data_IF_398561876820
#
_entry.id   IF_398561876820
#
_cell.length_a   1.000
_cell.length_b   1.000
_cell.length_c   1.000
_cell.angle_alpha   90.00
_cell.angle_beta   90.00
_cell.angle_gamma   90.00
#
_symmetry.space_group_name_H-M   'P 1'
#
loop_
_entity.id
_entity.type
_entity.pdbx_description
1 polymer ?
#
# COMPACT_ATOMS: atom_id res chain seq x y z
N UNK A 1 -1.24 27.83 17.53
CA UNK A 1 -1.56 28.72 16.39
C UNK A 1 -0.55 27.60 14.99
N UNK A 2 0.83 27.59 15.26
CA UNK A 2 1.61 26.70 14.50
C UNK A 2 1.09 25.07 14.33
N UNK A 3 0.41 24.67 15.64
CA UNK A 3 0.28 23.38 15.54
C UNK A 3 -1.39 22.83 14.64
N UNK A 4 -2.03 23.91 14.12
CA UNK A 4 -2.97 23.87 13.94
C UNK A 4 -2.92 23.51 11.79
N UNK A 5 -1.90 25.12 11.91
CA UNK A 5 -1.54 24.59 10.51
C UNK A 5 -0.84 23.50 9.99
N UNK A 6 -0.28 23.08 10.58
CA UNK A 6 0.83 21.51 10.48
C UNK A 6 -0.20 20.52 10.64
N UNK A 7 -1.02 20.03 11.65
CA UNK A 7 -2.78 18.88 11.73
C UNK A 7 -3.57 19.05 10.28
N UNK A 8 -3.41 20.51 9.85
CA UNK A 8 -4.36 20.94 8.77
C UNK A 8 -3.87 20.73 7.73
N UNK A 9 -2.39 21.14 7.46
CA UNK A 9 -1.73 20.64 6.09
C UNK A 9 -1.71 19.08 5.79
N UNK A 10 -1.47 18.47 6.63
CA UNK A 10 -1.28 16.86 6.91
C UNK A 10 -2.44 16.21 6.46
N UNK A 11 -3.69 17.12 7.16
CA UNK A 11 -4.99 16.33 6.56
C UNK A 11 -5.22 16.33 4.85
N UNK A 12 -4.72 17.59 4.46
CA UNK A 12 -5.34 18.31 3.29
C UNK A 12 -4.48 17.09 2.27
N UNK A 13 -2.88 16.91 2.50
CA UNK A 13 -1.99 15.85 2.08
C UNK A 13 -2.82 13.99 1.95
N UNK A 14 -3.18 14.03 2.88
CA UNK A 14 -3.73 12.39 3.47
C UNK A 14 -4.51 12.49 2.09
N UNK A 15 -5.39 12.54 1.06
CA UNK A 15 -6.18 12.14 -0.05
C UNK A 15 -5.03 11.94 -0.94
N UNK A 16 -3.88 12.95 -1.21
CA UNK A 16 -2.85 12.71 -2.06
C UNK A 16 -1.85 11.21 -1.64
N UNK A 17 -1.44 11.09 -0.50
CA UNK A 17 -0.64 10.08 -0.02
C UNK A 17 -1.67 8.89 -0.10
N UNK A 18 -2.99 8.80 0.26
CA UNK A 18 -3.63 7.41 -0.05
C UNK A 18 -3.23 6.93 -1.57
N UNK A 19 -3.42 7.58 -2.54
CA UNK A 19 -3.13 7.51 -3.70
C UNK A 19 -2.09 6.93 -4.63
N UNK A 20 -0.76 7.27 -3.78
CA UNK A 20 0.38 6.68 -3.57
C UNK A 20 0.42 5.07 -3.44
N UNK A 21 -0.16 4.59 -2.71
CA UNK A 21 0.39 2.91 -2.25
C UNK A 21 -0.92 2.59 -3.47
N UNK A 22 -2.09 2.92 -3.80
CA UNK A 22 -2.67 2.50 -4.90
C UNK A 22 -2.40 2.31 -6.36
N UNK A 23 -1.54 3.57 -6.71
CA UNK A 23 -1.00 4.23 -7.92
C UNK A 23 0.11 2.42 -7.53
N UNK A 24 0.65 2.59 -6.88
CA UNK A 24 2.18 1.61 -6.84
C UNK A 24 1.64 -0.33 -6.67
N UNK A 25 0.75 -0.09 -6.06
CA UNK A 25 -0.13 -1.39 -6.53
C UNK A 25 -0.39 -2.04 -7.84
N UNK A 26 -1.47 -1.06 -8.44
CA UNK A 26 -1.80 -0.81 -9.51
C UNK A 26 -0.81 -1.28 -10.59
N UNK A 27 0.57 -0.28 -10.56
CA UNK A 27 1.80 -0.78 -11.39
C UNK A 27 2.21 -1.84 -11.19
N UNK A 28 2.32 -2.52 -9.96
CA UNK A 28 3.22 -3.86 -9.49
C UNK A 28 2.16 -5.19 -10.39
N UNK A 29 0.97 -4.88 -10.20
CA UNK A 29 0.02 -5.44 -10.78
C UNK A 29 -0.35 -5.58 -12.33
N UNK A 30 0.70 -4.73 -13.15
CA UNK A 30 0.71 -4.31 -14.13
C UNK A 30 1.81 -5.46 -14.70
N UNK A 31 2.83 -4.85 -13.97
CA UNK A 31 4.22 -5.82 -14.15
C UNK A 31 3.99 -7.21 -14.19
N UNK A 32 3.00 -8.04 -13.18
CA UNK A 32 3.01 -9.34 -13.35
C UNK A 32 2.35 -10.00 -14.49
N UNK A 33 1.21 -9.05 -15.11
CA UNK A 33 1.12 -10.00 -16.27
C UNK A 33 2.16 -10.04 -17.03
N UNK A 34 1.49 -11.21 -18.32
CA UNK A 34 2.64 -11.98 -19.09
C UNK A 34 2.98 -11.32 -20.15
N UNK A 35 2.34 -9.72 -20.21
CA UNK A 35 3.14 -9.06 -21.16
C UNK A 35 4.87 -8.29 -20.97
N UNK A 36 4.84 -8.47 -19.98
CA UNK A 36 6.09 -7.75 -19.41
C UNK A 36 7.04 -8.90 -19.47
N UNK A 37 8.05 -9.55 -20.40
CA UNK A 37 8.29 -10.57 -20.10
C UNK A 37 9.57 -11.05 -19.85
N UNK A 38 10.47 -10.27 -19.72
CA UNK A 38 11.75 -10.13 -19.46
C UNK A 38 12.19 -10.20 -18.25
N UNK A 39 12.73 -11.22 -17.77
CA UNK A 39 13.09 -11.74 -16.49
C UNK A 39 13.82 -11.85 -15.63
N UNK A 40 14.92 -10.47 -16.36
CA UNK A 40 15.92 -10.37 -15.27
C UNK A 40 15.47 -8.25 -14.78
N UNK A 41 14.94 -7.84 -16.05
CA UNK A 41 15.12 -6.54 -15.60
C UNK A 41 13.72 -6.46 -14.55
N UNK A 42 12.80 -7.24 -14.99
CA UNK A 42 11.41 -7.31 -14.43
C UNK A 42 11.05 -7.70 -13.04
N UNK A 43 12.42 -8.21 -12.27
CA UNK A 43 12.26 -8.91 -10.93
C UNK A 43 12.47 -7.91 -9.90
N UNK A 44 13.57 -6.86 -10.52
CA UNK A 44 14.20 -5.71 -10.03
C UNK A 44 13.22 -4.16 -9.59
N UNK A 45 12.51 -4.24 -10.79
CA UNK A 45 11.52 -3.20 -10.99
C UNK A 45 10.08 -3.58 -10.26
N UNK A 46 9.98 -4.86 -10.59
CA UNK A 46 8.71 -5.46 -9.41
C UNK A 46 8.95 -5.43 -8.02
N UNK A 47 9.94 -5.70 -7.19
CA UNK A 47 10.39 -5.46 -6.17
C UNK A 47 10.38 -3.89 -6.24
N UNK A 48 11.21 -3.60 -6.38
CA UNK A 48 11.08 -2.03 -6.20
C UNK A 48 9.57 -1.09 -6.27
N UNK A 49 8.87 -1.78 -7.01
CA UNK A 49 7.33 -0.77 -6.98
C UNK A 49 6.03 -2.18 -5.90
N UNK A 50 6.74 -2.89 -5.75
CA UNK A 50 6.06 -3.43 -4.25
C UNK A 50 7.08 -2.49 -3.07
N UNK A 51 8.04 -2.34 -2.64
CA UNK A 51 8.99 -1.73 -1.63
C UNK A 51 7.77 -0.33 -1.91
N UNK A 52 7.81 0.45 -3.00
CA UNK A 52 7.28 1.49 -2.74
C UNK A 52 5.76 1.85 -2.65
N UNK A 53 5.20 0.54 -2.67
CA UNK A 53 4.12 0.26 -2.11
C UNK A 53 3.67 0.44 -0.72
N UNK A 54 4.69 -0.72 -0.05
CA UNK A 54 4.59 -0.93 1.49
C UNK A 54 5.23 0.50 1.86
N UNK A 55 6.39 0.91 1.70
CA UNK A 55 6.73 2.17 2.43
C UNK A 55 5.42 3.47 2.03
N UNK A 56 4.86 3.58 0.81
CA UNK A 56 3.73 4.24 1.23
C UNK A 56 2.47 4.29 1.71
N UNK A 57 2.43 2.94 1.47
CA UNK A 57 0.73 2.43 2.34
C UNK A 57 1.16 2.35 3.97
N UNK A 58 2.80 2.62 4.19
CA UNK A 58 2.27 2.94 5.70
C UNK A 58 2.56 4.19 6.40
N UNK A 59 3.24 5.16 5.59
CA UNK A 59 3.07 6.33 6.07
C UNK A 59 1.51 7.06 5.82
N UNK A 60 0.56 6.62 4.69
CA UNK A 60 -0.44 6.96 4.55
C UNK A 60 -1.76 6.44 5.49
N UNK A 61 -1.58 5.22 6.01
CA UNK A 61 -1.88 4.47 7.26
C UNK A 61 -1.22 5.21 8.32
N UNK A 62 0.01 5.64 8.78
CA UNK A 62 0.51 6.54 9.89
C UNK A 62 -0.05 7.83 9.89
N UNK A 63 -0.28 8.80 9.23
CA UNK A 63 -0.94 10.01 8.76
C UNK A 63 -2.56 9.56 9.12
N UNK A 64 -2.91 8.82 8.58
CA UNK A 64 -4.47 8.87 9.02
C UNK A 64 -4.84 8.34 10.05
N UNK A 65 -4.07 7.54 10.83
CA UNK A 65 -4.08 7.36 12.13
C UNK A 65 -3.77 8.58 13.29
N UNK A 66 -2.98 9.57 12.86
CA UNK A 66 -2.92 10.55 13.49
C UNK A 66 -4.04 11.85 13.44
N UNK A 67 -4.85 11.57 11.98
CA UNK A 67 -5.37 12.58 11.73
C UNK A 67 -6.79 11.91 12.51
N UNK A 68 -6.98 10.53 12.69
CA UNK A 68 -8.03 9.50 13.12
C UNK A 68 -8.08 10.74 15.29
N UNK A 69 -7.29 10.54 15.43
CA UNK A 69 -7.15 10.93 16.81
C UNK A 69 -7.65 12.58 17.07
N UNK A 70 -7.58 13.12 15.90
CA UNK A 70 -7.63 15.17 15.79
C UNK A 70 -9.00 14.94 15.44
N UNK A 71 -9.57 14.60 14.85
CA UNK A 71 -11.06 14.41 13.89
C UNK A 71 -12.08 13.98 14.56
N UNK A 72 -13.62 14.70 14.40
CA UNK A 72 -14.47 14.17 14.90
C UNK A 72 -15.18 13.12 13.78
N UNK A 73 -14.71 12.51 13.44
CA UNK A 73 -15.27 10.81 12.71
C UNK A 73 -16.34 10.12 13.23
N UNK A 74 -17.24 9.71 12.06
CA UNK A 74 -17.91 8.25 12.80
C UNK A 74 -17.13 7.02 13.03
N UNK A 75 -17.45 6.93 13.79
CA UNK A 75 -16.57 5.67 15.00
C UNK A 75 -16.44 4.70 13.52
N UNK A 76 -18.02 3.98 13.66
CA UNK A 76 -17.85 2.81 12.63
C UNK A 76 -17.18 2.89 11.15
N UNK A 77 -17.23 4.18 10.25
CA UNK A 77 -16.49 4.00 9.35
C UNK A 77 -14.87 4.49 9.05
N UNK A 78 -14.17 5.00 10.61
CA UNK A 78 -13.44 5.32 10.74
C UNK A 78 -12.40 3.97 10.69
N UNK A 79 -13.32 3.54 11.78
CA UNK A 79 -12.63 2.10 11.84
C UNK A 79 -12.60 0.89 10.90
N UNK A 80 -13.40 0.51 10.15
CA UNK A 80 -13.34 0.10 8.97
C UNK A 80 -12.22 0.41 7.97
N UNK A 81 -11.63 1.67 7.51
CA UNK A 81 -10.99 2.57 6.78
C UNK A 81 -9.72 2.37 7.73
N UNK A 82 -9.88 2.25 8.67
CA UNK A 82 -8.48 1.79 9.66
C UNK A 82 -7.70 0.43 9.21
N UNK A 83 -8.97 -0.46 9.73
CA UNK A 83 -8.20 -1.83 9.47
C UNK A 83 -8.34 -2.27 7.88
N UNK A 84 -8.76 -1.79 6.64
CA UNK A 84 -8.34 -1.57 5.46
C UNK A 84 -6.87 -1.05 5.28
N UNK A 85 -6.71 -0.16 5.49
CA UNK A 85 -5.33 0.36 5.78
C UNK A 85 -4.07 -0.22 6.32
N UNK A 86 -4.52 -0.83 7.34
CA UNK A 86 -3.32 -1.74 8.19
C UNK A 86 -3.32 -3.10 7.27
N UNK A 87 -4.51 -3.54 7.07
CA UNK A 87 -4.09 -5.08 5.79
C UNK A 87 -3.38 -4.33 4.74
N UNK A 88 -3.47 -3.50 4.20
CA UNK A 88 -3.16 -3.24 2.59
C UNK A 88 -1.54 -2.83 2.76
N UNK A 89 -1.39 -2.20 4.35
CA UNK A 89 0.62 -2.14 4.68
C UNK A 89 1.04 -3.78 4.56
N UNK A 90 0.57 -4.42 5.48
CA UNK A 90 1.08 -6.17 5.71
C UNK A 90 1.04 -6.89 4.20
N UNK A 91 -0.24 -6.90 3.67
CA UNK A 91 -0.36 -7.34 2.03
C UNK A 91 0.79 -6.62 1.18
N UNK A 92 1.27 -5.23 1.19
CA UNK A 92 1.93 -5.18 0.62
C UNK A 92 3.55 -5.40 1.16
N UNK A 93 3.93 -5.46 2.37
CA UNK A 93 4.70 -6.15 2.90
C UNK A 93 4.96 -7.54 2.23
N UNK A 94 4.29 -8.55 3.08
CA UNK A 94 4.01 -9.52 2.18
C UNK A 94 4.26 -10.04 0.62
N UNK A 95 4.17 -8.98 -0.15
CA UNK A 95 4.05 -8.49 -1.60
C UNK A 95 5.19 -8.53 -1.93
N UNK A 96 6.36 -7.82 -1.22
CA UNK A 96 7.55 -7.23 -1.33
C UNK A 96 8.57 -8.20 -0.82
N UNK A 97 8.68 -8.86 0.20
CA UNK A 97 8.91 -10.44 0.90
C UNK A 97 9.09 -11.05 -0.19
N UNK A 98 8.32 -11.53 -0.64
CA UNK A 98 8.01 -12.64 -1.66
C UNK A 98 8.75 -12.48 -2.52
N UNK A 99 8.97 -11.17 -3.10
CA UNK A 99 10.07 -11.36 -4.35
C UNK A 99 11.20 -10.60 -4.37
N UNK A 100 11.42 -10.02 -3.27
CA UNK A 100 13.30 -9.65 -2.51
C UNK A 100 13.62 -11.70 -2.71
N UNK A 101 12.83 -12.20 -1.92
CA UNK A 101 13.80 -13.87 -1.36
C UNK A 101 13.82 -14.81 -1.85
N UNK A 102 13.54 -14.15 -3.86
CA UNK A 102 13.41 -15.54 -4.36
C UNK A 102 12.97 -16.90 -4.16
N UNK A 103 12.00 -16.80 -3.38
CA UNK A 103 11.41 -17.83 -2.03
C UNK A 103 10.86 -18.28 -3.15
N UNK A 104 11.03 -19.98 -3.71
CA UNK A 104 10.55 -20.95 -4.19
C UNK A 104 9.03 -21.59 -4.14
N UNK A 105 8.32 -20.31 -3.66
CA UNK A 105 6.83 -20.74 -2.79
C UNK A 105 6.21 -20.53 -4.11
N UNK A 106 5.48 -21.88 -4.31
CA UNK A 106 4.26 -21.75 -5.14
C UNK A 106 3.37 -20.62 -5.55
N UNK A 107 3.50 -20.00 -7.13
CA UNK A 107 2.95 -19.52 -7.90
C UNK A 107 1.51 -18.61 -7.58
N UNK A 108 0.81 -19.58 -6.26
CA UNK A 108 -0.51 -19.54 -5.83
C UNK A 108 -0.45 -18.21 -4.71
N UNK A 109 0.61 -18.78 -3.69
CA UNK A 109 0.57 -17.60 -2.82
C UNK A 109 0.88 -16.19 -3.42
N UNK A 110 1.58 -15.74 -4.48
CA UNK A 110 1.81 -14.61 -5.22
C UNK A 110 0.42 -14.16 -5.54
N UNK A 111 -0.39 -15.24 -5.96
CA UNK A 111 -1.70 -14.86 -7.05
C UNK A 111 -2.93 -14.69 -6.19
N UNK A 112 -2.81 -15.16 -4.48
CA UNK A 112 -3.37 -15.19 -3.45
C UNK A 112 -3.06 -13.55 -2.79
N UNK A 113 -1.97 -13.39 -2.66
CA UNK A 113 -1.53 -12.01 -2.30
C UNK A 113 -1.94 -11.06 -3.32
N UNK A 114 -1.87 -11.03 -4.33
CA UNK A 114 -2.30 -10.00 -5.22
C UNK A 114 -3.77 -10.08 -5.84
N UNK A 115 -4.54 -10.70 -5.63
CA UNK A 115 -6.13 -10.91 -5.35
C UNK A 115 -6.94 -10.00 -3.86
N UNK A 116 -6.19 -10.29 -2.89
CA UNK A 116 -6.47 -9.92 -2.01
C UNK A 116 -6.14 -8.14 -1.62
N UNK A 117 -4.85 -7.61 -1.98
CA UNK A 117 -4.39 -6.75 -2.31
C UNK A 117 -5.46 -5.50 -3.60
N UNK A 118 -6.02 -6.25 -4.53
CA UNK A 118 -7.14 -5.95 -5.63
C UNK A 118 -7.82 -5.38 -4.70
N UNK A 119 -8.64 -6.29 -3.79
CA UNK A 119 -9.84 -6.59 -2.93
C UNK A 119 -9.88 -4.77 -1.93
N UNK A 120 -8.75 -4.83 -1.35
CA UNK A 120 -8.41 -4.00 -0.28
C UNK A 120 -8.68 -2.76 -0.89
N UNK A 121 -8.10 -2.46 -2.45
CA UNK A 121 -7.88 -1.02 -3.35
C UNK A 121 -9.20 -0.72 -3.25
#
# INVERSE_FOLDING_TARGET
>A
MIALDITTFFGRLHPLLVHLPIGFIILALIFELKWFRDKGSRFNFLSITWLLAFISSFFSAFIGWLLARNGHYIESELTLHQYTGILLVLFSCVGWILRIKNLNLPSLFSRINNFIVLILL
#
